data_IF_827901675001
#
_entry.id   IF_827901675001
#
_cell.length_a   1.000
_cell.length_b   1.000
_cell.length_c   1.000
_cell.angle_alpha   90.00
_cell.angle_beta   90.00
_cell.angle_gamma   90.00
#
_symmetry.space_group_name_H-M   'P 1'
#
loop_
_entity.id
_entity.type
_entity.pdbx_description
1 polymer ?
#
# COMPACT_ATOMS: atom_id res chain seq x y z
N UNK A 1 -20.11 15.31 6.20
CA UNK A 1 -19.22 14.21 6.11
C UNK A 1 -18.14 14.63 4.77
N UNK A 2 -17.28 15.07 5.46
CA UNK A 2 -16.25 15.65 4.38
C UNK A 2 -15.39 14.49 3.13
N UNK A 3 -16.17 14.53 2.12
CA UNK A 3 -15.40 13.82 1.32
C UNK A 3 -14.51 14.16 0.76
N UNK A 4 -13.61 13.77 1.69
CA UNK A 4 -11.98 14.15 0.97
C UNK A 4 -11.49 13.22 0.18
N UNK A 5 -11.28 13.88 -0.61
CA UNK A 5 -10.81 13.54 -1.96
C UNK A 5 -10.37 12.33 -2.43
N UNK A 6 -11.30 10.88 -2.49
CA UNK A 6 -10.16 9.82 -2.84
C UNK A 6 -9.44 9.47 -3.74
N UNK A 7 -8.40 10.08 -3.95
CA UNK A 7 -7.11 10.07 -4.67
C UNK A 7 -7.00 8.10 -4.99
N UNK A 8 -6.93 7.86 -6.18
CA UNK A 8 -6.55 6.74 -6.56
C UNK A 8 -5.22 6.88 -6.64
N UNK A 9 -4.49 5.86 -5.92
CA UNK A 9 -3.15 5.48 -5.77
C UNK A 9 -2.25 4.81 -6.73
N UNK A 10 -3.15 4.34 -8.12
CA UNK A 10 -3.03 3.18 -8.86
C UNK A 10 -3.36 3.98 -10.52
N UNK A 11 -3.08 5.16 -10.95
CA UNK A 11 -3.73 5.81 -12.08
C UNK A 11 -2.47 5.58 -12.92
N UNK A 12 -3.27 5.15 -14.16
CA UNK A 12 -2.51 5.19 -15.31
C UNK A 12 -1.95 6.85 -15.89
N UNK A 13 -1.42 6.39 -16.12
CA UNK A 13 -0.34 8.19 -16.78
C UNK A 13 0.34 7.67 -17.92
N UNK A 14 -0.26 8.42 -19.20
CA UNK A 14 0.25 8.56 -20.55
C UNK A 14 2.05 9.07 -21.01
N UNK A 15 2.31 9.86 -19.92
CA UNK A 15 3.61 10.48 -20.03
C UNK A 15 4.57 9.88 -18.72
N UNK A 16 5.48 9.17 -19.14
CA UNK A 16 6.61 8.15 -18.63
C UNK A 16 7.90 9.37 -19.12
N UNK A 17 8.57 10.09 -18.04
CA UNK A 17 9.81 10.78 -19.01
C UNK A 17 11.31 9.68 -18.07
N UNK A 18 11.80 9.24 -19.00
CA UNK A 18 13.36 8.41 -18.84
C UNK A 18 14.37 9.04 -17.95
N UNK A 19 14.17 10.17 -17.30
CA UNK A 19 15.11 10.59 -16.44
C UNK A 19 14.31 10.36 -15.12
N UNK A 20 12.88 10.09 -15.16
CA UNK A 20 12.38 9.77 -13.66
C UNK A 20 12.60 8.44 -13.22
N UNK A 21 12.95 7.33 -14.49
CA UNK A 21 13.23 5.77 -14.52
C UNK A 21 14.93 5.86 -13.51
N UNK A 22 15.40 6.65 -13.97
CA UNK A 22 16.62 6.82 -14.04
C UNK A 22 16.94 7.32 -11.98
N UNK A 23 16.40 8.30 -11.52
CA UNK A 23 16.16 8.97 -10.60
C UNK A 23 15.98 8.08 -9.59
N UNK A 24 14.65 7.17 -9.88
CA UNK A 24 13.89 5.96 -9.37
C UNK A 24 14.86 5.07 -9.07
N UNK A 25 15.63 4.55 -10.24
CA UNK A 25 16.38 3.68 -9.46
C UNK A 25 17.16 4.09 -8.07
N UNK A 26 18.13 5.15 -8.30
CA UNK A 26 19.00 5.39 -6.89
C UNK A 26 17.99 5.72 -5.90
N UNK A 27 17.06 6.39 -6.09
CA UNK A 27 15.70 6.72 -5.14
C UNK A 27 14.83 5.27 -4.59
N UNK A 28 15.56 4.24 -5.28
CA UNK A 28 14.99 3.23 -4.85
C UNK A 28 15.76 2.35 -3.64
N UNK A 29 16.95 2.33 -3.48
CA UNK A 29 17.98 2.13 -2.77
C UNK A 29 18.04 2.60 -1.40
N UNK A 30 17.63 3.65 -0.82
CA UNK A 30 17.74 4.29 -0.01
C UNK A 30 16.33 3.68 1.07
N UNK A 31 15.07 3.70 -0.22
CA UNK A 31 13.63 3.57 0.44
C UNK A 31 13.83 1.79 0.95
N UNK A 32 14.34 1.16 -0.18
CA UNK A 32 14.43 -0.86 -0.15
C UNK A 32 15.55 -0.89 1.32
N UNK A 33 16.45 -0.42 1.67
CA UNK A 33 17.26 -0.61 3.09
C UNK A 33 16.56 0.14 3.99
N UNK A 34 15.49 0.63 3.92
CA UNK A 34 14.22 1.26 5.44
C UNK A 34 13.52 0.13 5.52
N UNK A 35 12.90 -0.07 3.90
CA UNK A 35 11.92 -1.24 4.27
C UNK A 35 12.05 -2.52 4.65
N UNK A 36 13.70 -2.49 4.57
CA UNK A 36 14.10 -4.55 4.97
C UNK A 36 14.63 -4.37 6.16
N UNK A 37 14.72 -2.88 7.17
CA UNK A 37 13.84 -3.27 8.51
C UNK A 37 12.96 -2.68 8.66
N UNK A 38 12.26 -2.48 8.21
CA UNK A 38 10.82 -2.61 9.24
C UNK A 38 10.29 -3.38 8.69
N UNK A 39 10.48 -4.64 7.20
CA UNK A 39 10.25 -6.03 7.33
C UNK A 39 10.89 -6.98 8.30
N UNK A 40 11.93 -6.66 9.11
CA UNK A 40 12.04 -7.69 9.66
C UNK A 40 11.59 -7.54 11.53
N UNK A 41 11.22 -6.08 11.67
CA UNK A 41 10.53 -5.66 12.74
C UNK A 41 8.77 -6.26 12.72
N UNK A 42 8.62 -6.24 11.21
CA UNK A 42 6.95 -7.18 11.02
C UNK A 42 7.36 -8.37 10.96
N UNK A 43 8.15 -9.06 10.70
CA UNK A 43 8.09 -9.89 11.00
C UNK A 43 8.11 -10.81 12.21
N UNK A 44 9.04 -10.10 13.27
CA UNK A 44 9.06 -9.94 14.86
C UNK A 44 7.41 -10.19 15.08
N UNK A 45 6.89 -9.11 15.07
CA UNK A 45 5.49 -8.87 15.57
C UNK A 45 4.42 -10.10 14.88
N UNK A 46 4.43 -10.69 13.78
CA UNK A 46 3.90 -11.52 12.98
C UNK A 46 4.03 -13.01 13.92
N UNK A 47 5.27 -13.19 13.72
CA UNK A 47 5.52 -14.26 14.98
C UNK A 47 5.25 -14.51 16.17
N UNK A 48 5.06 -13.22 17.02
CA UNK A 48 4.37 -13.28 18.31
C UNK A 48 2.75 -12.91 17.96
N UNK A 49 2.12 -12.65 17.30
CA UNK A 49 1.14 -12.49 17.00
C UNK A 49 0.49 -13.77 16.67
N UNK A 50 1.24 -14.58 15.70
CA UNK A 50 0.41 -15.87 15.80
C UNK A 50 0.42 -17.37 17.15
N UNK A 51 0.83 -17.11 17.88
CA UNK A 51 0.82 -18.11 18.18
C UNK A 51 -0.04 -17.50 19.49
N UNK A 52 0.16 -16.37 19.98
CA UNK A 52 -1.07 -15.30 20.54
C UNK A 52 -2.35 -15.33 19.98
N UNK A 53 -2.81 -15.56 18.65
CA UNK A 53 -4.04 -15.91 18.39
C UNK A 53 -4.59 -17.27 18.36
N UNK A 54 -3.37 -18.45 18.03
CA UNK A 54 -3.71 -20.07 18.41
C UNK A 54 -3.74 -20.06 19.90
N UNK A 55 -3.17 -19.67 20.99
CA UNK A 55 -3.74 -19.58 22.04
C UNK A 55 -5.23 -18.95 22.99
N UNK A 56 -4.80 -17.48 22.33
CA UNK A 56 -6.07 -16.96 23.08
C UNK A 56 -7.25 -16.58 22.39
N UNK A 57 -7.02 -17.37 21.18
CA UNK A 57 -8.43 -16.59 19.94
C UNK A 57 -8.59 -15.16 19.40
N UNK A 58 -7.72 -14.43 19.81
CA UNK A 58 -7.78 -12.71 19.41
C UNK A 58 -6.08 -12.34 19.82
N UNK A 59 -6.60 -11.33 18.50
CA UNK A 59 -5.50 -10.05 18.13
C UNK A 59 -4.66 -9.18 19.03
N UNK A 60 -3.92 -8.79 19.54
CA UNK A 60 -3.41 -8.12 20.33
C UNK A 60 -3.26 -6.46 19.26
N UNK A 61 -4.09 -5.57 19.95
CA UNK A 61 -4.24 -4.34 19.30
C UNK A 61 -3.08 -3.78 19.03
N UNK A 62 -1.91 -3.41 19.59
CA UNK A 62 -0.67 -2.68 19.23
C UNK A 62 -0.22 -3.47 18.42
N UNK A 63 0.26 -4.85 18.24
CA UNK A 63 0.86 -5.36 16.88
C UNK A 63 0.07 -5.23 16.22
N UNK A 64 -0.87 -5.13 15.75
CA UNK A 64 -2.04 -4.89 14.98
C UNK A 64 -1.81 -3.78 14.06
N UNK A 65 -1.79 -2.95 15.32
CA UNK A 65 -1.55 -1.19 14.91
C UNK A 65 -0.51 -0.88 14.14
N UNK A 66 1.01 -1.89 14.79
CA UNK A 66 2.38 -2.03 14.10
C UNK A 66 2.33 -2.36 12.89
N UNK A 67 1.61 -3.44 12.64
CA UNK A 67 1.83 -4.56 11.59
C UNK A 67 0.63 -3.75 10.11
N UNK A 68 -0.69 -3.46 10.67
CA UNK A 68 -1.67 -1.95 10.17
C UNK A 68 -0.42 -0.88 8.99
N UNK A 69 0.33 -0.33 10.15
CA UNK A 69 1.14 0.89 9.37
C UNK A 69 2.24 0.34 8.66
N UNK A 70 2.92 -0.94 8.58
CA UNK A 70 3.88 -1.38 8.31
C UNK A 70 3.45 -1.60 6.51
N UNK A 71 1.96 -1.86 6.56
CA UNK A 71 1.44 -2.84 5.25
C UNK A 71 1.01 -1.40 4.43
N UNK A 72 0.51 -0.16 4.80
CA UNK A 72 0.00 0.65 4.55
C UNK A 72 1.33 1.29 4.05
N UNK A 73 2.59 1.76 4.92
CA UNK A 73 3.55 2.14 3.90
C UNK A 73 3.72 1.49 2.88
N UNK A 74 4.38 -0.02 2.85
CA UNK A 74 4.77 -0.63 1.64
C UNK A 74 3.77 -0.58 0.48
N UNK A 75 2.54 -0.59 0.85
CA UNK A 75 1.75 -0.24 -0.59
C UNK A 75 1.99 0.66 -1.63
N UNK A 76 2.22 1.75 -0.41
CA UNK A 76 2.48 2.89 -1.26
C UNK A 76 4.03 3.21 -2.15
N UNK A 77 5.01 2.06 -1.03
CA UNK A 77 6.70 1.77 -1.93
C UNK A 77 6.08 1.12 -3.21
N UNK A 78 5.17 0.21 -3.01
CA UNK A 78 5.11 -1.08 -3.97
C UNK A 78 4.35 -0.70 -5.21
N UNK A 79 3.50 0.27 -5.32
CA UNK A 79 3.35 1.33 -6.33
C UNK A 79 4.17 1.78 -7.50
N UNK A 80 5.06 2.72 -6.00
CA UNK A 80 6.29 2.96 -6.71
C UNK A 80 7.24 2.34 -7.74
N UNK A 81 7.35 1.42 -6.82
CA UNK A 81 8.67 0.74 -6.89
C UNK A 81 7.92 -0.35 -8.66
N UNK A 82 6.74 -1.07 -8.48
CA UNK A 82 5.87 -2.01 -9.95
C UNK A 82 5.51 -1.05 -10.62
N UNK A 83 6.12 0.72 -10.87
CA UNK A 83 5.63 1.64 -11.97
C UNK A 83 4.51 1.85 -12.35
N UNK A 84 3.37 1.69 -11.24
CA UNK A 84 2.12 1.45 -11.34
C UNK A 84 1.75 3.52 -10.76
N UNK A 85 2.92 3.90 -10.32
CA UNK A 85 2.51 5.70 -9.95
C UNK A 85 3.77 6.11 -10.18
N UNK A 86 3.95 7.17 -10.30
CA UNK A 86 5.22 8.67 -10.88
C UNK A 86 5.76 9.29 -9.50
N UNK A 87 4.30 9.04 -8.13
CA UNK A 87 4.48 10.20 -7.31
C UNK A 87 5.53 8.93 -6.52
N UNK A 88 6.51 10.04 -6.37
CA UNK A 88 6.90 9.01 -4.88
C UNK A 88 7.03 9.39 -4.18
N UNK A 89 6.42 8.15 -2.72
CA UNK A 89 6.48 7.96 -1.74
C UNK A 89 7.57 8.99 -0.82
N UNK A 90 7.24 9.10 0.30
CA UNK A 90 7.52 9.36 1.62
C UNK A 90 8.83 9.02 1.80
N UNK A 91 10.01 8.82 2.16
CA UNK A 91 10.70 7.58 3.11
C UNK A 91 10.62 6.68 4.39
N UNK A 92 9.85 8.25 5.07
CA UNK A 92 9.38 7.76 6.57
C UNK A 92 7.19 7.14 6.15
N UNK A 93 7.39 6.01 7.53
CA UNK A 93 5.88 5.87 7.13
C UNK A 93 5.35 6.98 7.45
N UNK A 94 4.09 6.89 6.55
CA UNK A 94 3.12 8.34 7.50
C UNK A 94 1.86 7.41 7.67
N UNK A 95 1.16 8.19 8.54
CA UNK A 95 -0.14 7.39 8.48
C UNK A 95 -1.46 7.61 7.73
N UNK A 96 -1.42 6.68 7.23
CA UNK A 96 -2.29 6.51 5.79
C UNK A 96 -3.02 5.25 6.10
N UNK A 97 -4.66 5.74 6.65
CA UNK A 97 -5.61 4.40 6.16
C UNK A 97 -5.74 4.32 5.13
N UNK A 98 -5.27 2.97 4.58
CA UNK A 98 -5.98 2.28 3.74
C UNK A 98 -7.23 1.90 3.65
N UNK A 99 -8.26 2.98 3.24
CA UNK A 99 -9.74 2.28 2.89
C UNK A 99 -10.38 1.00 2.03
N UNK A 100 -10.37 -0.03 2.32
CA UNK A 100 -11.32 -1.04 1.54
C UNK A 100 -12.65 -0.65 1.12
N UNK A 101 -12.81 0.38 0.18
CA UNK A 101 -13.86 0.41 -0.60
C UNK A 101 -14.91 -0.74 -0.79
N UNK A 102 -16.19 -1.48 0.87
CA UNK A 102 -16.53 -2.45 0.60
C UNK A 102 -17.58 -2.64 -0.52
N UNK A 103 -17.01 -3.02 -1.67
CA UNK A 103 -18.36 -3.45 -3.04
C UNK A 103 -19.34 -4.26 -2.71
N UNK A 104 -20.24 -3.44 -1.66
CA UNK A 104 -21.68 -4.52 -2.10
C UNK A 104 -21.72 -4.90 -2.98
N UNK A 105 -21.39 -6.42 -2.87
CA UNK A 105 -22.16 -7.15 -4.26
C UNK A 105 -23.28 -6.47 -4.43
N UNK A 106 -24.05 -6.11 -4.90
CA UNK A 106 -25.00 -6.07 -5.50
C UNK A 106 -25.14 -6.83 -6.77
N UNK A 107 -25.17 -8.13 -7.06
CA UNK A 107 -25.59 -9.53 -8.01
C UNK A 107 -26.03 -8.84 -8.65
N UNK A 108 -26.47 -7.75 -8.97
CA UNK A 108 -27.22 -6.88 -10.91
C UNK A 108 -26.10 -6.11 -11.14
N UNK A 109 -25.37 -5.32 -10.51
CA UNK A 109 -24.20 -4.62 -11.52
C UNK A 109 -22.88 -5.38 -11.76
N UNK A 110 -22.83 -5.87 -13.16
CA UNK A 110 -21.40 -6.43 -14.20
C UNK A 110 -21.49 -4.83 -14.50
N UNK A 111 -20.16 -3.78 -14.15
CA UNK A 111 -20.11 -2.82 -14.85
C UNK A 111 -19.28 -3.32 -15.89
N UNK A 112 -19.94 -3.86 -16.79
CA UNK A 112 -19.20 -3.72 -17.97
C UNK A 112 -18.06 -2.66 -18.58
N UNK A 113 -17.25 -2.72 -18.08
CA UNK A 113 -16.09 -1.51 -18.57
C UNK A 113 -16.30 -1.74 -19.99
N UNK A 114 -17.30 -0.71 -20.69
CA UNK A 114 -17.33 -0.49 -21.98
C UNK A 114 -16.25 0.63 -21.98
N UNK A 115 -15.53 0.67 -22.33
CA UNK A 115 -14.91 2.02 -23.66
C UNK A 115 -14.45 1.44 -24.84
N UNK A 116 -15.17 0.97 -25.08
CA UNK A 116 -15.18 0.63 -27.16
C UNK A 116 -15.03 2.35 -26.78
N UNK A 117 -14.28 1.88 -28.63
CA UNK A 117 -14.39 3.68 -29.28
C UNK A 117 -13.49 4.71 -28.67
N UNK A 118 -12.32 5.19 -29.85
CA UNK A 118 -11.92 6.07 -30.21
C UNK A 118 -10.38 6.84 -29.45
#
# INVERSE_FOLDING_TARGET
MDQKRMNELFVWNKKASRFELFVRLFYSIPVVIILSLYSLLMIICLLFQLPFILVLGRRFETLNNVIKGYLEYYTHIAGYFYLTTDKRPGVLPKDISIFEKQLYYDHNMVEIFDNDEK
#
